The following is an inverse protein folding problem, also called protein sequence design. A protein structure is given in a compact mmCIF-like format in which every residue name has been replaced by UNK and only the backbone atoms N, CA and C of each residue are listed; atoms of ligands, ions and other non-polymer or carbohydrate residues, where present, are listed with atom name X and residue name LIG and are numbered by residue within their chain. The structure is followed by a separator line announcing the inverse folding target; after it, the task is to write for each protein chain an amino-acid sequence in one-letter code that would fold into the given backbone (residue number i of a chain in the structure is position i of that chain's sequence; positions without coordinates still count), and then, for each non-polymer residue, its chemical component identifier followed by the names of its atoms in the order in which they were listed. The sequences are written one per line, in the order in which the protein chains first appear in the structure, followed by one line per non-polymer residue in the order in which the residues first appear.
data_IF_216537811135
#
_entry.id   IF_216537811135
#
_cell.length_a   1.000
_cell.length_b   1.000
_cell.length_c   1.000
_cell.angle_alpha   90.00
_cell.angle_beta   90.00
_cell.angle_gamma   90.00
#
_symmetry.space_group_name_H-M   'P 1'
#
loop_
_entity.id
_entity.type
_entity.pdbx_description
1 polymer ?
#
# COMPACT_ATOMS: atom_id res chain seq x y z
N UNK A 1 -20.06 -19.12 -6.89
CA UNK A 1 -18.29 -19.85 -7.15
C UNK A 1 -17.57 -18.79 -6.01
N UNK A 2 -16.60 -20.01 -5.40
CA UNK A 2 -16.01 -19.12 -4.06
C UNK A 2 -14.55 -18.30 -5.33
N UNK A 3 -14.78 -17.15 -4.39
CA UNK A 3 -13.55 -15.59 -4.99
C UNK A 3 -12.74 -16.15 -4.48
N UNK A 4 -12.05 -17.38 -3.97
CA UNK A 4 -11.15 -17.13 -2.96
C UNK A 4 -9.45 -17.76 -3.90
N UNK A 5 -9.54 -17.69 -5.04
CA UNK A 5 -8.53 -18.33 -5.78
C UNK A 5 -7.61 -17.67 -5.36
N UNK A 6 -7.19 -16.19 -5.46
CA UNK A 6 -6.18 -15.14 -5.01
C UNK A 6 -5.01 -15.99 -3.28
N UNK A 7 -4.49 -16.40 -3.57
CA UNK A 7 -3.40 -16.55 -2.33
C UNK A 7 -3.93 -15.41 -0.96
N UNK A 8 -4.20 -16.18 -0.03
CA UNK A 8 -4.75 -15.36 1.27
C UNK A 8 -3.46 -14.85 1.84
N UNK A 9 -2.12 -15.04 1.88
CA UNK A 9 -1.01 -14.79 1.98
C UNK A 9 -0.81 -13.20 1.06
N UNK A 10 -0.92 -12.98 0.16
CA UNK A 10 -0.81 -11.58 -1.08
C UNK A 10 -1.85 -10.78 -0.12
N UNK A 11 -3.15 -11.04 0.13
CA UNK A 11 -3.93 -10.10 0.43
C UNK A 11 -3.61 -10.17 1.83
N UNK A 12 -3.46 -10.71 2.90
CA UNK A 12 -2.67 -10.08 4.12
C UNK A 12 -1.88 -9.29 3.83
N UNK A 13 -0.42 -9.84 3.47
CA UNK A 13 0.53 -8.81 2.64
C UNK A 13 0.18 -7.24 2.15
N UNK A 14 -0.55 -7.29 1.60
CA UNK A 14 -1.24 -6.23 0.93
C UNK A 14 -1.73 -4.98 1.64
N UNK A 15 -2.88 -5.79 2.75
CA UNK A 15 -3.82 -5.15 3.70
C UNK A 15 -2.23 -4.33 4.70
N UNK A 16 -1.85 -5.06 5.43
CA UNK A 16 -0.74 -5.08 5.94
C UNK A 16 0.25 -3.61 5.51
N UNK A 17 0.80 -3.89 4.05
CA UNK A 17 1.26 -2.54 3.90
C UNK A 17 0.75 -1.31 3.59
N UNK A 18 -0.56 -1.50 3.03
CA UNK A 18 -1.50 -0.37 2.79
C UNK A 18 -2.22 0.37 4.22
N UNK A 19 -2.19 -0.77 5.38
CA UNK A 19 -2.55 -0.01 6.97
C UNK A 19 -1.02 0.70 7.43
N UNK A 20 -0.15 -0.07 7.20
CA UNK A 20 1.46 0.40 7.95
C UNK A 20 2.12 1.67 7.22
N UNK A 21 1.69 1.61 5.64
CA UNK A 21 1.84 2.97 5.21
C UNK A 21 1.09 4.21 5.43
N UNK A 22 -0.44 3.55 5.89
CA UNK A 22 -1.44 4.62 5.91
C UNK A 22 -0.70 5.42 7.05
N UNK A 23 -0.59 4.71 8.00
CA UNK A 23 -0.25 4.89 9.63
C UNK A 23 1.10 5.70 9.78
N UNK A 24 1.76 5.42 9.02
CA UNK A 24 3.30 5.85 8.77
C UNK A 24 3.36 7.54 8.01
N UNK A 25 2.57 7.63 6.77
CA UNK A 25 2.28 9.10 5.94
C UNK A 25 1.71 9.93 6.69
N UNK A 26 0.61 9.14 7.56
CA UNK A 26 -0.21 10.38 9.25
C UNK A 26 0.91 10.85 9.76
N UNK A 27 1.47 10.35 10.59
CA UNK A 27 2.50 10.67 11.63
C UNK A 27 3.49 11.38 10.99
N UNK A 28 4.35 10.86 10.14
CA UNK A 28 5.06 11.68 9.15
C UNK A 28 4.54 12.95 8.51
N UNK A 29 3.31 12.97 8.04
CA UNK A 29 2.80 14.19 7.82
C UNK A 29 2.61 15.34 8.77
N UNK A 30 2.37 14.68 10.17
CA UNK A 30 1.82 15.06 11.31
C UNK A 30 3.32 16.33 11.26
N UNK A 31 4.51 15.42 11.78
CA UNK A 31 6.02 15.99 12.21
C UNK A 31 6.43 16.84 10.79
N UNK A 32 5.99 16.25 9.56
CA UNK A 32 6.45 17.65 8.56
C UNK A 32 6.05 18.82 8.51
N UNK A 33 4.80 18.70 8.59
CA UNK A 33 3.51 20.33 9.06
C UNK A 33 4.07 20.97 10.64
N UNK A 34 4.26 20.21 11.49
CA UNK A 34 4.40 20.89 12.54
C UNK A 34 6.48 21.18 12.39
N UNK A 35 7.30 20.89 11.68
CA UNK A 35 8.23 21.39 11.02
C UNK A 35 7.99 22.61 10.39
N UNK A 36 7.25 22.81 9.69
CA UNK A 36 6.38 23.70 8.46
C UNK A 36 6.41 24.68 9.66
N UNK A 37 4.71 24.89 10.67
CA UNK A 37 4.65 25.67 11.37
C UNK A 37 5.90 26.10 12.35
N UNK A 38 6.71 25.18 12.84
CA UNK A 38 7.61 25.73 13.73
C UNK A 38 8.70 26.58 12.86
N UNK A 39 8.94 26.70 11.97
CA UNK A 39 9.91 27.81 10.74
C UNK A 39 9.16 28.59 10.77
N UNK A 40 7.65 28.56 10.58
CA UNK A 40 6.72 29.96 10.30
C UNK A 40 6.66 31.21 11.84
N UNK A 41 6.55 30.14 12.88
CA UNK A 41 6.01 31.05 14.05
C UNK A 41 7.25 30.62 15.44
N UNK A 42 7.87 31.91 15.52
CA UNK A 42 8.99 31.74 15.82
C UNK A 42 8.94 31.86 17.45
N UNK A 43 7.35 32.58 17.87
CA UNK A 43 7.22 32.49 19.23
C UNK A 43 6.42 31.22 19.88
N UNK A 44 6.47 30.14 19.43
CA UNK A 44 5.71 29.19 19.50
C UNK A 44 5.89 28.02 20.74
N UNK A 45 7.20 28.74 20.83
CA UNK A 45 8.64 27.51 21.01
C UNK A 45 8.45 28.16 22.94
N UNK A 46 8.41 27.07 24.07
CA UNK A 46 8.58 27.58 25.05
C UNK A 46 10.13 28.10 25.58
N UNK A 47 10.31 28.92 26.10
CA UNK A 47 11.98 29.38 25.97
C UNK A 47 12.34 28.64 27.00
N UNK A 48 11.59 27.60 27.85
CA UNK A 48 12.24 26.83 29.56
C UNK A 48 13.09 25.47 28.71
N UNK A 49 12.88 25.10 27.83
CA UNK A 49 13.24 24.13 26.98
C UNK A 49 14.63 24.35 26.08
N UNK A 50 15.75 24.66 26.61
CA UNK A 50 17.12 24.11 26.20
C UNK A 50 17.10 23.08 24.77
N UNK A 51 16.49 22.08 25.15
CA UNK A 51 16.59 21.34 23.51
C UNK A 51 15.37 22.07 22.42
N UNK A 52 14.57 22.74 22.75
CA UNK A 52 13.63 23.47 21.61
C UNK A 52 14.43 24.41 21.37
N UNK A 53 15.07 25.20 21.86
CA UNK A 53 15.41 26.61 21.69
C UNK A 53 16.90 26.09 21.10
N UNK A 54 17.56 25.14 20.98
CA UNK A 54 18.45 24.72 20.27
C UNK A 54 18.36 24.20 18.72
N UNK A 55 17.33 23.39 18.92
CA UNK A 55 16.37 22.89 17.40
C UNK A 55 16.24 24.34 17.12
N UNK A 56 15.31 25.03 17.77
CA UNK A 56 15.01 26.15 16.73
C UNK A 56 16.22 26.99 16.00
N UNK A 57 17.24 27.36 17.22
CA UNK A 57 18.38 28.45 16.73
C UNK A 57 19.13 27.47 15.27
N UNK A 58 19.04 25.62 15.39
CA UNK A 58 20.23 25.38 14.34
C UNK A 58 19.46 25.36 12.91
N UNK A 59 18.46 25.30 13.51
CA UNK A 59 17.34 24.61 11.89
C UNK A 59 16.23 25.58 11.46
N UNK A 60 15.74 26.31 12.05
CA UNK A 60 14.56 27.07 11.96
C UNK A 60 14.12 28.54 11.74
N UNK A 61 15.50 28.90 11.53
CA UNK A 61 15.89 30.64 12.46
C UNK A 61 16.05 31.05 10.44
N UNK A 62 14.88 31.81 10.06
CA UNK A 62 15.66 32.47 8.86
C UNK A 62 17.02 33.47 9.23
N UNK A 63 17.59 33.85 8.35
CA UNK A 63 18.36 35.23 8.97
C UNK A 63 17.99 36.81 8.69
N UNK A 64 17.51 36.34 7.62
CA UNK A 64 16.89 37.72 7.13
C UNK A 64 15.75 38.25 7.67
N UNK A 65 15.20 37.85 8.67
CA UNK A 65 13.25 38.07 8.59
C UNK A 65 13.10 38.27 9.97
N UNK A 66 13.90 38.29 11.23
CA UNK A 66 12.84 38.85 12.36
C UNK A 66 13.93 39.27 13.63
N UNK A 67 14.36 40.62 13.71
CA UNK A 67 14.91 41.14 15.01
C UNK A 67 14.44 40.53 16.52
N UNK A 68 13.31 40.43 16.04
CA UNK A 68 12.54 39.64 17.89
C UNK A 68 13.06 38.27 18.07
N UNK A 69 13.97 37.63 17.35
CA UNK A 69 14.56 36.41 17.35
C UNK A 69 16.06 36.41 17.74
N UNK A 70 16.00 36.66 19.05
CA UNK A 70 17.29 36.38 19.51
C UNK A 70 18.53 35.45 18.50
N UNK A 71 19.27 35.76 18.15
CA UNK A 71 20.28 35.48 17.33
C UNK A 71 21.09 34.23 18.29
N UNK A 72 21.02 33.18 17.96
CA UNK A 72 22.24 32.17 18.89
C UNK A 72 23.92 32.40 18.56
N UNK A 73 24.07 33.43 19.15
CA UNK A 73 25.54 34.05 18.82
C UNK A 73 26.43 32.53 19.10
N UNK A 74 26.74 31.52 18.09
CA UNK A 74 27.79 30.71 18.43
C UNK A 74 28.92 31.31 19.47
N UNK A 75 29.13 30.87 20.72
CA UNK A 75 30.26 31.37 21.30
C UNK A 75 32.09 31.17 20.55
N UNK A 76 31.89 31.21 19.20
CA UNK A 76 33.30 31.51 18.64
C UNK A 76 32.80 31.37 16.72
N UNK A 77 32.57 32.57 15.99
CA UNK A 77 32.13 33.14 15.17
C UNK A 77 32.33 32.75 13.65
N UNK A 78 34.12 31.98 13.71
CA UNK A 78 35.23 32.14 12.64
C UNK A 78 35.23 30.47 12.13
N UNK A 79 34.66 29.32 12.78
CA UNK A 79 34.81 28.49 12.29
C UNK A 79 34.23 27.35 11.90
N UNK A 80 32.85 28.03 12.09
CA UNK A 80 31.32 27.03 11.56
C UNK A 80 30.60 27.14 10.28
N UNK A 81 31.77 28.14 9.21
CA UNK A 81 31.10 28.06 7.72
C UNK A 81 30.85 26.97 7.04
N UNK A 82 31.43 25.91 7.57
CA UNK A 82 31.45 24.49 7.04
C UNK A 82 30.10 24.12 7.14
N UNK A 83 29.30 24.27 5.47
CA UNK A 83 28.26 23.18 4.98
C UNK A 83 27.27 22.51 5.97
N UNK A 84 27.06 23.31 7.13
CA UNK A 84 25.33 22.41 7.41
C UNK A 84 23.92 23.52 6.72
N UNK A 85 23.28 22.44 6.94
CA UNK A 85 21.94 23.01 5.73
C UNK A 85 21.71 23.87 6.28
N UNK A 86 21.46 25.30 5.66
CA UNK A 86 20.73 26.44 6.12
C UNK A 86 19.39 26.04 6.13
N UNK A 87 18.57 26.58 7.09
CA UNK A 87 17.07 26.66 7.47
C UNK A 87 15.73 26.32 6.59
N UNK A 88 16.56 27.33 5.35
CA UNK A 88 15.51 27.10 4.21
C UNK A 88 15.88 25.94 3.34
N UNK A 89 16.55 25.42 3.59
CA UNK A 89 16.79 24.09 3.02
C UNK A 89 15.77 23.21 4.15
N UNK A 90 16.27 22.88 5.07
CA UNK A 90 15.44 21.95 6.04
C UNK A 90 13.97 22.30 5.44
N UNK A 91 12.92 23.70 5.70
CA UNK A 91 12.56 24.08 5.13
C UNK A 91 11.50 23.54 4.44
N UNK A 92 12.25 23.61 3.13
CA UNK A 92 12.06 22.91 1.48
C UNK A 92 11.80 21.29 1.50
N UNK A 93 12.63 20.87 2.37
CA UNK A 93 13.09 19.27 2.90
C UNK A 93 11.64 18.69 3.27
N UNK A 94 10.90 19.75 4.33
CA UNK A 94 10.06 19.52 5.65
C UNK A 94 8.83 19.67 4.38
N UNK A 95 8.56 20.52 3.35
CA UNK A 95 7.71 20.86 2.18
C UNK A 95 7.59 19.19 1.09
N UNK A 96 8.38 18.79 1.17
CA UNK A 96 9.16 17.88 -0.19
C UNK A 96 8.02 16.59 0.81
N UNK A 97 8.59 16.33 1.77
CA UNK A 97 8.14 15.18 3.07
C UNK A 97 6.80 15.29 3.03
N UNK A 98 6.27 16.67 3.61
CA UNK A 98 4.66 16.56 3.53
C UNK A 98 3.53 15.91 2.32
N UNK A 99 4.56 17.24 1.04
CA UNK A 99 3.88 16.00 -0.26
C UNK A 99 4.11 14.75 -0.74
N UNK A 100 4.81 14.08 -1.01
CA UNK A 100 5.63 12.58 -0.75
C UNK A 100 4.32 11.84 0.38
N UNK A 101 4.27 12.67 1.78
CA UNK A 101 3.71 11.69 2.58
C UNK A 101 2.04 12.05 2.10
N UNK A 102 0.98 12.70 1.40
CA UNK A 102 0.27 12.97 1.01
C UNK A 102 0.21 12.17 -0.09
N UNK A 103 1.16 12.33 -0.71
CA UNK A 103 0.78 10.80 -1.76
C UNK A 103 0.36 9.68 -1.74
N UNK A 104 1.55 9.41 -0.91
CA UNK A 104 1.80 7.97 -0.36
C UNK A 104 0.30 7.80 0.56
N UNK A 105 -0.28 8.20 1.65
CA UNK A 105 -1.47 8.25 1.93
C UNK A 105 -2.34 7.77 1.19
N UNK A 106 -2.97 8.98 0.00
CA UNK A 106 -3.52 8.92 -0.90
C UNK A 106 -3.73 7.32 -1.78
N UNK A 107 -2.33 6.97 -1.86
CA UNK A 107 -2.39 5.64 -2.50
C UNK A 107 -2.33 4.47 -2.12
N UNK A 108 -2.24 4.64 -0.48
CA UNK A 108 -2.91 3.70 0.38
C UNK A 108 -3.55 3.47 0.59
N UNK A 109 -4.79 4.20 0.67
CA UNK A 109 -6.43 4.33 0.48
C UNK A 109 -6.92 3.07 -0.60
N UNK A 110 -6.47 3.55 -1.71
CA UNK A 110 -7.47 2.69 -2.53
C UNK A 110 -6.58 0.91 -2.63
N UNK A 111 -5.57 1.45 -2.06
CA UNK A 111 -5.21 -0.28 -2.06
C UNK A 111 -5.70 -1.11 -0.97
N UNK A 112 -5.97 -0.32 -0.13
CA UNK A 112 -6.83 -1.35 1.22
C UNK A 112 -8.03 -1.29 0.84
N UNK A 113 -8.80 -0.50 0.08
CA UNK A 113 -10.40 -0.80 -0.24
C UNK A 113 -10.19 -1.70 -1.50
N UNK A 114 -9.57 -1.83 -2.33
CA UNK A 114 -9.12 -3.01 -3.37
C UNK A 114 -9.12 -4.29 -2.95
N UNK A 115 -8.39 -4.02 -2.41
CA UNK A 115 -8.25 -5.72 -1.02
C UNK A 115 -8.82 -5.86 0.18
N UNK A 116 -9.51 -5.19 0.66
CA UNK A 116 -10.68 -5.24 1.40
C UNK A 116 -12.14 -5.80 0.52
N UNK A 117 -12.58 -5.40 -0.41
CA UNK A 117 -13.74 -5.69 -1.66
C UNK A 117 -13.29 -6.55 -2.61
N UNK A 118 -12.12 -7.38 -2.81
CA UNK A 118 -11.86 -8.64 -2.95
C UNK A 118 -11.92 -7.70 -4.91
N UNK A 119 -12.09 -6.04 -5.33
CA UNK A 119 -12.63 -5.88 -6.80
C UNK A 119 -11.12 -6.14 -7.56
N UNK A 120 -11.10 -7.06 -8.19
CA UNK A 120 -9.67 -8.01 -8.79
C UNK A 120 -9.65 -6.97 -9.84
N UNK A 121 -10.29 -6.48 -10.21
CA UNK A 121 -10.07 -5.27 -11.75
C UNK A 121 -9.18 -4.33 -11.04
N UNK A 122 -9.41 -3.59 -10.09
CA UNK A 122 -8.86 -2.81 -9.53
C UNK A 122 -7.50 -2.97 -8.94
N UNK A 123 -7.09 -4.05 -8.17
CA UNK A 123 -6.08 -4.70 -7.45
C UNK A 123 -4.94 -4.36 -8.27
N UNK A 124 -4.74 -5.04 -9.08
CA UNK A 124 -3.35 -4.52 -9.90
C UNK A 124 -2.84 -3.26 -10.73
N UNK A 125 -3.54 -2.50 -10.48
CA UNK A 125 -3.34 -1.29 -11.07
C UNK A 125 -3.24 -0.43 -9.72
N UNK A 126 -4.01 -0.37 -8.27
CA UNK A 126 -3.99 0.16 -6.88
C UNK A 126 -2.38 -0.20 -6.67
N UNK A 127 -2.07 -1.66 -6.60
CA UNK A 127 -0.74 -2.10 -6.29
C UNK A 127 0.20 -1.44 -7.31
N UNK A 128 0.13 -1.05 -8.44
CA UNK A 128 1.50 -0.94 -9.10
C UNK A 128 1.36 0.89 -8.74
N UNK A 129 0.83 1.35 -8.76
CA UNK A 129 0.80 2.42 -8.05
C UNK A 129 1.46 3.09 -6.79
N UNK A 130 0.68 2.26 -6.16
CA UNK A 130 1.26 2.29 -4.73
C UNK A 130 2.83 1.65 -4.71
N UNK A 131 2.96 0.99 -5.38
CA UNK A 131 4.80 0.30 -5.71
C UNK A 131 5.65 1.25 -5.88
N UNK A 132 5.32 2.10 -6.78
CA UNK A 132 5.62 3.36 -7.28
C UNK A 132 5.96 4.21 -6.20
N UNK A 133 4.86 5.14 -5.66
CA UNK A 133 4.97 6.37 -4.61
C UNK A 133 5.72 5.94 -3.70
N UNK A 134 5.59 4.08 -3.39
CA UNK A 134 6.77 4.13 -2.43
C UNK A 134 8.01 3.56 -2.41
N UNK A 135 8.47 3.13 -4.13
CA UNK A 135 9.88 3.68 -3.90
C UNK A 135 10.02 5.31 -4.14
N UNK A 136 8.98 6.01 -4.49
CA UNK A 136 9.64 7.75 -4.45
C UNK A 136 9.89 7.83 -3.14
N UNK A 137 8.98 7.35 -2.13
CA UNK A 137 8.90 7.89 -0.91
C UNK A 137 10.85 7.35 0.08
N UNK A 138 10.87 5.91 -0.14
CA UNK A 138 12.37 5.25 -0.02
C UNK A 138 13.42 6.04 -0.65
N UNK A 139 13.30 6.49 -1.58
CA UNK A 139 14.27 7.18 -2.38
C UNK A 139 14.67 9.00 -1.47
N UNK A 140 13.70 9.16 -1.14
CA UNK A 140 13.64 10.59 -0.32
C UNK A 140 14.16 10.64 1.00
N UNK A 141 13.69 9.39 1.48
CA UNK A 141 13.98 9.12 2.78
C UNK A 141 15.59 8.66 3.24
N UNK A 142 16.25 8.21 1.89
CA UNK A 142 17.61 7.63 1.60
C UNK A 142 18.06 9.01 1.47
N UNK A 143 18.20 9.75 0.63
CA UNK A 143 18.76 11.09 0.55
C UNK A 143 18.77 12.15 1.56
N UNK A 144 17.34 11.63 2.33
CA UNK A 144 17.49 12.81 3.95
C UNK A 144 18.17 12.08 4.77
N UNK A 145 17.81 10.73 5.17
CA UNK A 145 19.14 10.48 5.79
C UNK A 145 20.71 10.62 5.87
N UNK A 146 21.48 10.25 4.27
CA UNK A 146 22.09 11.07 3.88
C UNK A 146 22.35 12.38 4.26
N UNK A 147 22.16 13.23 4.23
CA UNK A 147 22.34 14.26 4.37
C UNK A 147 22.31 14.83 5.49
N UNK A 148 21.31 14.38 6.65
CA UNK A 148 21.05 14.49 7.96
C UNK A 148 22.50 14.25 8.85
N UNK A 149 22.61 12.55 8.25
CA UNK A 149 23.64 11.88 8.40
C UNK A 149 24.84 12.53 8.35
N UNK A 150 25.30 13.22 7.42
CA UNK A 150 26.48 14.06 6.84
C UNK A 150 26.86 15.43 8.02
N UNK A 151 25.22 16.40 8.50
CA UNK A 151 25.70 17.58 8.98
C UNK A 151 25.83 16.63 10.67
N UNK A 152 24.65 16.02 10.94
CA UNK A 152 25.56 15.29 12.38
C UNK A 152 26.80 14.78 12.38
N UNK A 153 27.81 14.41 11.91
CA UNK A 153 28.76 14.19 11.27
C UNK A 153 30.00 15.12 11.59
N UNK A 154 29.43 16.40 10.80
CA UNK A 154 30.60 17.58 11.12
C UNK A 154 29.76 17.84 12.50
N UNK A 155 28.65 17.78 12.87
CA UNK A 155 28.76 18.55 14.41
C UNK A 155 29.26 17.70 15.76
N UNK A 156 29.49 16.37 15.24
CA UNK A 156 29.77 15.78 16.33
C UNK A 156 31.44 15.67 16.23
N UNK A 157 31.81 16.11 15.32
CA UNK A 157 33.34 16.20 14.95
C UNK A 157 33.99 17.33 15.84
N UNK A 158 33.33 18.48 15.33
CA UNK A 158 33.54 20.08 15.66
C UNK A 158 32.86 19.72 17.26
N UNK A 159 32.38 18.93 17.87
CA UNK A 159 31.49 19.14 19.16
C UNK A 159 32.11 18.54 20.45
N UNK A 160 34.07 18.07 20.32
CA UNK A 160 34.56 18.06 21.38
C UNK A 160 35.08 19.40 22.26
N UNK A 161 34.19 20.76 21.61
CA UNK A 161 34.25 21.62 22.47
C UNK A 161 33.32 22.35 23.01
N UNK A 162 32.03 21.73 22.55
CA UNK A 162 31.03 22.06 22.94
C UNK A 162 30.01 21.08 23.24
N UNK A 163 29.24 21.85 24.46
CA UNK A 163 28.45 21.09 25.28
C UNK A 163 27.52 20.05 24.97
N UNK A 164 27.46 18.66 26.00
CA UNK A 164 26.57 18.16 25.20
C UNK A 164 24.78 18.24 24.56
N UNK A 165 24.69 19.15 25.26
CA UNK A 165 23.08 19.86 25.06
C UNK A 165 22.78 20.07 24.08
N UNK A 166 23.90 20.62 23.11
CA UNK A 166 23.73 21.10 21.72
C UNK A 166 23.89 19.86 20.90
N UNK A 167 23.91 18.29 21.07
CA UNK A 167 24.15 17.97 20.35
C UNK A 167 22.85 16.66 20.43
N UNK A 168 22.08 17.39 21.52
CA UNK A 168 20.87 16.37 21.36
C UNK A 168 19.66 16.50 20.09
N UNK A 169 19.74 17.74 19.07
CA UNK A 169 19.04 18.64 18.42
C UNK A 169 19.25 18.14 17.28
N UNK A 170 20.64 17.64 16.88
CA UNK A 170 20.80 17.18 15.60
C UNK A 170 21.22 15.14 15.45
N UNK A 171 21.28 14.73 16.44
CA UNK A 171 21.04 13.30 17.02
C UNK A 171 19.55 13.11 16.46
N UNK A 172 18.17 14.14 17.67
CA UNK A 172 17.23 13.61 16.88
C UNK A 172 16.35 13.85 15.72
N UNK A 173 16.60 14.75 14.97
CA UNK A 173 16.28 14.96 13.53
C UNK A 173 17.25 13.82 12.85
N UNK A 174 18.41 13.52 13.30
CA UNK A 174 19.04 12.42 12.52
C UNK A 174 18.75 11.13 12.67
N UNK A 175 18.08 10.69 13.98
CA UNK A 175 17.20 9.74 14.35
C UNK A 175 15.95 9.79 14.01
N UNK A 176 15.18 10.93 13.70
CA UNK A 176 13.78 10.98 12.88
C UNK A 176 14.39 10.62 11.77
N UNK A 177 15.24 10.81 11.05
CA UNK A 177 15.27 10.67 9.79
C UNK A 177 15.82 9.29 9.53
N UNK A 178 16.56 9.07 10.30
CA UNK A 178 17.06 6.72 10.34
C UNK A 178 15.89 6.41 10.75
N UNK A 179 14.66 7.05 11.59
CA UNK A 179 13.67 6.15 11.84
C UNK A 179 12.61 5.79 10.96
N UNK A 180 12.90 6.82 9.92
CA UNK A 180 12.45 6.46 8.32
C UNK A 180 13.26 5.10 7.99
N UNK A 181 14.85 4.84 8.05
CA UNK A 181 15.19 3.75 7.48
C UNK A 181 14.76 2.24 8.31
N UNK A 182 14.36 2.10 9.14
CA UNK A 182 13.76 1.18 10.01
C UNK A 182 12.97 0.49 9.11
N UNK A 183 11.43 1.47 9.25
CA UNK A 183 10.73 1.11 8.68
C UNK A 183 10.63 0.88 6.81
N UNK A 184 11.27 1.40 6.48
CA UNK A 184 12.42 1.64 5.18
C UNK A 184 12.60 -0.07 4.86
N UNK A 185 12.96 -0.82 5.74
CA UNK A 185 13.76 -2.29 5.57
C UNK A 185 11.45 -3.30 5.34
N UNK A 186 10.92 -2.75 6.23
CA UNK A 186 9.52 -3.53 6.16
C UNK A 186 9.15 -2.81 4.92
N UNK A 187 8.82 -1.45 4.44
CA UNK A 187 8.24 -1.56 3.05
C UNK A 187 9.17 -1.85 2.23
N UNK A 188 10.43 -1.71 1.95
CA UNK A 188 11.03 -2.56 1.07
C UNK A 188 10.51 -3.85 0.99
N UNK A 189 10.44 -4.97 2.16
CA UNK A 189 10.43 -6.39 2.15
C UNK A 189 8.98 -5.96 1.39
N UNK A 190 8.34 -5.59 1.45
CA UNK A 190 6.77 -5.77 1.32
C UNK A 190 6.53 -4.96 -0.25
N UNK A 191 7.33 -3.95 -0.86
CA UNK A 191 7.17 -4.09 -1.66
C UNK A 191 7.88 -5.16 -2.66
N UNK A 192 9.40 -5.48 -2.46
CA UNK A 192 9.49 -6.64 -3.08
C UNK A 192 8.62 -7.44 -3.58
N UNK A 193 7.79 -8.17 -2.19
CA UNK A 193 6.79 -9.08 -1.95
C UNK A 193 5.71 -9.29 -2.97
N UNK A 194 5.12 -7.51 -3.33
CA UNK A 194 4.18 -7.52 -4.31
C UNK A 194 4.53 -7.43 -5.49
N UNK A 195 6.38 -6.53 -5.78
CA UNK A 195 6.50 -6.67 -6.94
C UNK A 195 6.50 -8.16 -7.31
N UNK A 196 7.23 -8.77 -6.94
CA UNK A 196 7.33 -10.53 -6.90
C UNK A 196 6.11 -11.17 -7.24
N UNK A 197 5.21 -10.71 -6.73
CA UNK A 197 3.70 -11.21 -6.80
C UNK A 197 2.80 -10.94 -8.04
N UNK A 198 3.40 -9.58 -8.50
CA UNK A 198 2.54 -9.09 -9.71
C UNK A 198 1.89 -10.31 -11.17
N UNK A 199 3.20 -10.50 -11.27
CA UNK A 199 3.27 -11.79 -12.72
C UNK A 199 2.01 -13.07 -12.38
N UNK A 200 2.04 -13.20 -11.20
CA UNK A 200 0.79 -14.27 -10.96
C UNK A 200 -0.27 -13.64 -10.73
N UNK A 201 -0.78 -12.58 -10.32
CA UNK A 201 -2.03 -11.54 -10.30
C UNK A 201 -2.23 -11.53 -11.72
N UNK A 202 -1.14 -11.39 -12.75
CA UNK A 202 -1.39 -10.85 -14.18
C UNK A 202 -1.91 -12.09 -14.70
N UNK A 203 -1.18 -13.23 -14.35
CA UNK A 203 -1.56 -14.63 -14.97
C UNK A 203 -2.78 -14.98 -14.85
N UNK A 204 -3.02 -14.64 -13.52
CA UNK A 204 -4.58 -15.54 -12.56
C UNK A 204 -5.66 -14.60 -13.41
N UNK A 205 -5.77 -13.54 -13.46
CA UNK A 205 -6.59 -12.47 -14.33
C UNK A 205 -7.02 -12.84 -15.93
N UNK A 206 -5.54 -13.04 -16.83
CA UNK A 206 -5.62 -13.86 -17.95
C UNK A 206 -6.57 -14.90 -18.01
N UNK A 207 -5.92 -15.68 -17.20
CA UNK A 207 -6.89 -17.32 -17.15
C UNK A 207 -8.26 -17.09 -16.50
N UNK A 208 -8.92 -16.33 -15.62
CA UNK A 208 -10.28 -15.80 -15.50
C UNK A 208 -11.05 -15.20 -16.24
N UNK A 209 -10.52 -14.42 -16.88
CA UNK A 209 -11.14 -13.60 -18.53
C UNK A 209 -11.09 -14.94 -20.09
N UNK A 210 -10.04 -15.70 -19.87
CA UNK A 210 -10.47 -16.57 -20.90
C UNK A 210 -11.95 -17.59 -20.07
N UNK A 211 -11.56 -18.13 -19.09
CA UNK A 211 -12.83 -18.91 -18.48
C UNK A 211 -14.05 -17.83 -18.60
N UNK A 212 -14.45 -17.02 -18.35
CA UNK A 212 -15.60 -15.96 -18.64
C UNK A 212 -15.93 -15.81 -20.12
N UNK A 213 -15.03 -16.07 -20.69
CA UNK A 213 -15.25 -16.06 -22.53
C UNK A 213 -15.32 -17.63 -22.87
N UNK A 214 -15.05 -18.46 -22.25
CA UNK A 214 -15.70 -19.80 -22.59
C UNK A 214 -17.60 -19.88 -22.00
N UNK A 215 -17.12 -19.30 -21.01
CA UNK A 215 -18.71 -19.40 -20.70
C UNK A 215 -19.92 -18.48 -21.35
N UNK A 216 -18.87 -17.86 -21.37
CA UNK A 216 -20.78 -16.89 -22.43
C UNK A 216 -20.15 -17.08 -23.53
N UNK A 217 -19.43 -17.88 -24.55
CA UNK A 217 -19.40 -18.78 -25.33
C UNK A 217 -20.51 -19.87 -25.39
N UNK A 218 -20.48 -20.55 -24.30
CA UNK A 218 -21.02 -21.84 -24.24
C UNK A 218 -22.66 -21.71 -23.70
N UNK A 219 -22.93 -20.58 -23.41
CA UNK A 219 -24.13 -20.24 -22.79
C UNK A 219 -24.68 -19.76 -24.72
N UNK A 220 -23.89 -18.90 -25.27
CA UNK A 220 -24.46 -18.11 -26.06
C UNK A 220 -25.12 -19.74 -27.65
N UNK A 221 -24.21 -20.53 -27.63
CA UNK A 221 -24.31 -21.39 -28.75
C UNK A 221 -25.54 -22.47 -27.95
N UNK A 222 -26.27 -22.86 -26.74
CA UNK A 222 -27.14 -23.19 -26.11
C UNK A 222 -26.90 -24.38 -25.59
N UNK A 223 -27.60 -25.57 -24.86
CA UNK A 223 -27.44 -26.77 -24.56
C UNK A 223 -27.69 -27.58 -26.13
N UNK A 224 -26.73 -28.29 -26.47
CA UNK A 224 -27.11 -29.26 -27.99
C UNK A 224 -28.82 -29.40 -27.64
N UNK A 225 -29.66 -29.25 -28.94
CA UNK A 225 -31.22 -29.84 -28.74
C UNK A 225 -31.15 -30.93 -28.48
N UNK A 226 -31.70 -31.57 -26.90
CA UNK A 226 -31.71 -32.61 -27.11
C UNK A 226 -33.10 -33.57 -28.33
N UNK A 227 -31.92 -33.85 -29.41
CA UNK A 227 -33.25 -34.20 -30.11
C UNK A 227 -32.36 -34.72 -32.06
N UNK A 228 -30.92 -34.37 -31.78
CA UNK A 228 -30.57 -34.60 -32.86
C UNK A 228 -29.63 -36.04 -32.81
N UNK A 229 -30.06 -37.14 -32.50
CA UNK A 229 -28.60 -38.13 -32.83
C UNK A 229 -28.69 -38.23 -34.13
N UNK A 230 -28.18 -37.51 -34.85
CA UNK A 230 -27.77 -37.38 -36.13
C UNK A 230 -26.64 -38.54 -35.87
N UNK A 231 -27.24 -40.34 -36.45
CA UNK A 231 -26.57 -41.31 -36.59
C UNK A 231 -25.38 -40.99 -37.92
N UNK A 232 -24.33 -40.11 -37.93
CA UNK A 232 -23.48 -40.93 -38.47
C UNK A 232 -22.46 -41.52 -38.20
N UNK A 233 -22.78 -42.80 -38.47
CA UNK A 233 -21.81 -44.00 -38.29
C UNK A 233 -21.16 -43.81 -39.78
N UNK A 234 -19.87 -43.16 -39.44
CA UNK A 234 -18.83 -42.89 -40.42
C UNK A 234 -17.42 -43.14 -39.87
N UNK A 235 -16.95 -44.28 -40.01
CA UNK A 235 -15.71 -44.45 -39.73
C UNK A 235 -14.25 -43.37 -39.62
N UNK A 236 -13.96 -42.36 -38.74
CA UNK A 236 -13.34 -42.14 -38.95
C UNK A 236 -12.15 -42.13 -37.26
N UNK A 237 -11.62 -42.83 -37.51
CA UNK A 237 -10.34 -43.62 -36.85
C UNK A 237 -9.52 -42.33 -37.05
N UNK A 238 -9.37 -41.24 -36.70
CA UNK A 238 -8.28 -40.22 -36.09
C UNK A 238 -7.75 -40.78 -35.59
N UNK A 239 -6.75 -41.83 -35.95
CA UNK A 239 -5.50 -41.95 -34.96
C UNK A 239 -5.19 -40.58 -34.16
N UNK A 240 -5.35 -40.34 -32.91
CA UNK A 240 -4.62 -39.80 -32.14
C UNK A 240 -3.73 -40.79 -31.65
N UNK A 241 -2.52 -40.28 -32.08
CA UNK A 241 -1.37 -40.94 -31.27
C UNK A 241 -0.85 -40.58 -30.22
N UNK A 242 -1.23 -41.06 -29.19
CA UNK A 242 -1.15 -41.02 -27.94
C UNK A 242 0.34 -41.45 -27.67
N UNK A 243 1.23 -40.44 -27.73
CA UNK A 243 2.91 -40.70 -27.61
C UNK A 243 3.05 -41.15 -26.03
N UNK A 244 2.69 -42.39 -25.58
CA UNK A 244 2.77 -43.26 -24.99
C UNK A 244 4.38 -42.68 -24.42
N UNK A 245 4.89 -41.77 -23.87
CA UNK A 245 6.04 -41.06 -22.61
C UNK A 245 5.69 -42.73 -21.48
N UNK A 246 6.68 -43.33 -21.83
CA UNK A 246 7.04 -44.10 -21.11
C UNK A 246 7.05 -43.33 -19.73
N UNK A 247 7.28 -44.09 -18.85
CA UNK A 247 7.81 -43.07 -17.18
C UNK A 247 9.31 -43.70 -17.77
N UNK A 248 10.77 -43.43 -17.23
CA UNK A 248 11.71 -44.02 -17.04
C UNK A 248 11.66 -45.40 -16.29
N UNK A 249 12.36 -46.45 -16.69
CA UNK A 249 12.48 -47.31 -15.32
C UNK A 249 13.72 -46.99 -14.68
N UNK A 250 13.20 -47.02 -13.11
CA UNK A 250 14.39 -46.55 -12.62
C UNK A 250 13.18 -46.70 -11.19
N UNK A 251 12.23 -46.84 -10.62
CA UNK A 251 11.91 -46.53 -9.28
C UNK A 251 11.08 -47.39 -8.81
N UNK A 252 11.70 -48.69 -8.32
CA UNK A 252 11.43 -50.00 -7.92
C UNK A 252 11.37 -48.83 -6.02
N UNK A 253 10.18 -50.01 -5.73
CA UNK A 253 10.22 -50.38 -4.29
C UNK A 253 9.71 -48.66 -3.52
N UNK A 254 8.70 -48.09 -3.14
CA UNK A 254 8.12 -48.16 -1.75
C UNK A 254 6.89 -49.39 -1.28
N UNK A 255 7.96 -49.59 -0.12
CA UNK A 255 6.94 -50.58 0.70
C UNK A 255 5.87 -50.64 0.62
N UNK A 256 4.67 -51.65 0.47
CA UNK A 256 3.51 -51.18 0.73
C UNK A 256 3.20 -50.80 2.43
N UNK A 257 3.05 -49.78 2.75
CA UNK A 257 2.36 -48.67 3.74
C UNK A 257 0.90 -49.38 4.13
N UNK A 258 0.39 -50.27 4.39
CA UNK A 258 -1.13 -50.62 4.92
C UNK A 258 -2.00 -49.65 4.19
N UNK A 259 -2.75 -49.89 3.89
CA UNK A 259 -4.05 -49.53 3.33
C UNK A 259 -4.61 -49.15 5.18
N UNK A 260 -4.92 -47.72 5.98
CA UNK A 260 -5.74 -47.61 7.11
C UNK A 260 -6.77 -47.95 6.43
N UNK A 261 -8.11 -48.54 7.13
CA UNK A 261 -9.11 -48.40 7.00
C UNK A 261 -9.94 -46.98 6.66
N UNK A 262 -10.46 -46.78 6.07
CA UNK A 262 -11.21 -45.68 5.73
C UNK A 262 -11.98 -44.78 6.67
N UNK A 263 -11.86 -43.84 7.37
CA UNK A 263 -12.89 -44.05 8.11
C UNK A 263 -14.96 -43.83 7.61
N UNK A 264 -15.65 -44.63 8.17
CA UNK A 264 -16.79 -44.77 7.85
C UNK A 264 -17.69 -43.10 8.46
N UNK A 265 -17.32 -42.52 6.80
CA UNK A 265 -18.06 -41.12 7.06
C UNK A 265 -19.37 -40.84 7.01
N UNK A 266 -19.98 -41.44 7.94
CA UNK A 266 -21.84 -41.47 7.75
C UNK A 266 -22.32 -39.79 8.25
N UNK A 267 -22.81 -39.32 7.14
CA UNK A 267 -23.39 -38.18 7.20
C UNK A 267 -24.29 -37.36 8.30
N UNK A 268 -24.00 -36.46 9.12
CA UNK A 268 -24.54 -36.34 10.60
C UNK A 268 -26.17 -35.83 9.16
N UNK A 269 -26.98 -36.92 10.29
CA UNK A 269 -28.63 -36.90 9.91
C UNK A 269 -28.75 -35.24 10.48
N UNK A 270 -29.43 -34.80 9.46
CA UNK A 270 -30.06 -33.10 9.54
C UNK A 270 -31.44 -33.69 10.25
N UNK A 271 -31.81 -33.26 11.19
CA UNK A 271 -32.48 -33.16 12.56
C UNK A 271 -33.43 -31.71 11.42
N UNK A 272 -34.63 -32.04 11.24
CA UNK A 272 -35.24 -30.97 10.24
C UNK A 272 -36.56 -30.98 11.84
N UNK A 273 -36.12 -29.88 12.30
CA UNK A 273 -36.45 -29.02 12.77
C UNK A 273 -37.78 -28.43 12.36
N UNK A 274 -39.37 -29.06 12.13
CA UNK A 274 -40.56 -28.72 11.69
C UNK A 274 -40.42 -27.43 12.88
N UNK A 275 -40.28 -26.08 12.76
CA UNK A 275 -41.01 -24.65 12.69
C UNK A 275 -42.56 -24.58 12.15
N UNK A 276 -43.16 -24.31 13.46
CA UNK A 276 -44.86 -24.10 12.96
C UNK A 276 -44.81 -23.25 12.11
N UNK A 277 -46.08 -23.13 11.37
CA UNK A 277 -46.63 -22.19 10.38
C UNK A 277 -46.42 -21.24 10.92
N UNK A 278 -45.70 -19.68 11.00
CA UNK A 278 -46.66 -18.56 11.31
C UNK A 278 -46.91 -17.65 9.85
N UNK A 279 -48.10 -17.55 10.02
CA UNK A 279 -48.69 -16.50 9.01
C UNK A 279 -47.99 -15.24 8.02
N UNK A 280 -48.14 -15.53 6.71
CA UNK A 280 -48.38 -14.88 5.94
C UNK A 280 -48.35 -13.32 5.71
N UNK A 281 -48.17 -11.90 6.13
CA UNK A 281 -48.79 -10.83 5.68
C UNK A 281 -48.29 -10.69 4.23
N UNK A 282 -48.89 -10.53 3.20
CA UNK A 282 -49.76 -9.86 2.33
C UNK A 282 -48.40 -9.34 1.80
N UNK A 283 -48.31 -9.29 0.29
CA UNK A 283 -48.07 -8.32 -0.87
C UNK A 283 -47.96 -7.05 -0.90
N UNK A 284 -47.24 -6.36 -0.82
CA UNK A 284 -47.12 -4.85 -1.04
C UNK A 284 -46.22 -4.67 -2.46
N UNK A 285 -47.01 -4.12 -3.47
CA UNK A 285 -46.63 -3.68 -4.85
C UNK A 285 -45.47 -2.73 -4.93
N UNK A 286 -44.25 -3.01 -5.40
CA UNK A 286 -43.41 -1.99 -5.56
C UNK A 286 -43.88 -0.73 -6.47
N UNK A 287 -43.58 0.15 -6.06
CA UNK A 287 -44.02 1.36 -6.44
C UNK A 287 -43.35 1.74 -7.84
N UNK A 288 -43.86 2.54 -8.77
CA UNK A 288 -43.78 2.64 -10.09
C UNK A 288 -42.53 3.87 -9.56
N UNK A 289 -40.93 3.84 -9.91
CA UNK A 289 -40.04 5.01 -10.18
C UNK A 289 -40.24 6.26 -11.03
N UNK A 290 -40.71 7.51 -10.70
CA UNK A 290 -40.64 8.37 -11.41
C UNK A 290 -39.61 8.52 -12.58
N UNK A 291 -39.58 8.06 -14.39
CA UNK A 291 -38.69 8.95 -15.00
C UNK A 291 -37.94 10.10 -14.38
N UNK A 292 -36.22 9.97 -14.64
CA UNK A 292 -35.61 11.25 -14.31
C UNK A 292 -35.59 11.89 -15.39
N UNK A 293 -36.35 13.15 -15.15
CA UNK A 293 -35.85 14.24 -16.44
C UNK A 293 -35.06 14.73 -17.04
N UNK A 294 -34.48 14.57 -18.09
CA UNK A 294 -33.13 15.20 -18.57
C UNK A 294 -33.48 16.47 -18.49
N UNK A 295 -32.71 17.48 -17.46
CA UNK A 295 -32.59 18.95 -17.32
C UNK A 295 -31.58 19.23 -18.03
N UNK A 296 -31.54 19.40 -19.21
CA UNK A 296 -30.74 20.40 -19.73
C UNK A 296 -30.98 22.42 -19.05
N UNK A 297 -29.69 22.72 -18.46
CA UNK A 297 -29.88 24.04 -18.38
C UNK A 297 -28.47 24.40 -17.95
N UNK A 298 -27.46 25.35 -19.04
CA UNK A 298 -27.59 26.74 -19.53
C UNK A 298 -27.25 26.94 -18.51
N UNK A 299 -26.47 28.04 -19.27
CA UNK A 299 -26.85 29.79 -18.95
C UNK A 299 -25.26 30.12 -17.84
N UNK A 300 -23.96 30.90 -18.06
CA UNK A 300 -23.92 32.19 -18.18
C UNK A 300 -22.48 32.18 -16.77
N UNK A 301 -21.01 32.30 -17.08
CA UNK A 301 -20.67 33.28 -17.56
C UNK A 301 -20.46 34.63 -17.25
N UNK A 302 -20.04 35.24 -16.00
CA UNK A 302 -19.89 36.32 -15.54
C UNK A 302 -18.51 36.60 -15.10
N UNK A 303 -17.49 37.38 -15.93
CA UNK A 303 -16.27 37.58 -15.72
C UNK A 303 -16.58 38.79 -14.04
N UNK A 304 -16.00 39.10 -13.38
CA UNK A 304 -15.13 40.28 -12.67
C UNK A 304 -13.90 39.66 -11.64
#
# INVERSE_FOLDING_TARGET
MSNDIMSPHIRAVALLGGTLSTFQAICWGIMALLGIIGHGVCEMWDKSSVFLVSMQQMYFRNENENENCQKFTYPDDQTWHGSIMAPQSILAWMIVFLIFNCLWFFASIPLIAAWKNSRQSFTGITTSIWCVVTVMVLIVDLVACAMFGSDYGKIITTSNIVSYQYLAPPAVIMTLAARGFVLWFFNLGVLVYLLCSLPNIRKYKKALKEQKRQMSMAEMYGPPAPGHESYHNSGFIADYQRSSISPPPGFNSYPNVGRLPRPDYSPPQEKTNRYSSGVVPRSLSPAKQPRRGNYKSGANLTRL
#
